data_IF_916308650177
#
_entry.id   IF_916308650177
#
_cell.length_a   1.000
_cell.length_b   1.000
_cell.length_c   1.000
_cell.angle_alpha   90.00
_cell.angle_beta   90.00
_cell.angle_gamma   90.00
#
_symmetry.space_group_name_H-M   'P 1'
#
loop_
_entity.id
_entity.type
_entity.pdbx_description
1 polymer ?
#
# COMPACT_ATOMS: atom_id res chain seq x y z
N UNK A 1 14.78 -5.15 -6.35
CA UNK A 1 13.75 -3.56 -6.68
C UNK A 1 12.59 -3.19 -5.10
N UNK A 2 11.70 -3.71 -4.85
CA UNK A 2 10.98 -3.34 -3.73
C UNK A 2 11.41 -3.46 -2.24
N UNK A 3 12.35 -4.82 -2.26
CA UNK A 3 13.49 -4.87 -0.87
C UNK A 3 14.29 -3.62 -1.11
N UNK A 4 14.80 -3.34 -1.97
CA UNK A 4 15.98 -2.35 -1.54
C UNK A 4 15.29 -1.11 -1.27
N UNK A 5 13.94 -0.66 -1.99
CA UNK A 5 13.58 0.53 -1.75
C UNK A 5 12.37 0.40 -0.59
N UNK A 6 12.19 -0.19 0.34
CA UNK A 6 11.23 -0.62 1.84
C UNK A 6 11.58 0.46 2.34
N UNK A 7 12.74 1.32 2.91
CA UNK A 7 12.86 1.97 3.32
C UNK A 7 12.27 3.75 2.57
N UNK A 8 12.38 3.67 1.45
CA UNK A 8 11.73 4.82 1.05
C UNK A 8 10.78 4.94 0.77
N UNK A 9 9.95 3.46 0.29
CA UNK A 9 8.41 3.76 0.62
C UNK A 9 7.49 3.93 2.07
N UNK A 10 8.32 3.77 3.23
CA UNK A 10 7.80 3.50 4.40
C UNK A 10 7.76 5.67 4.25
N UNK A 11 8.74 5.81 3.87
CA UNK A 11 9.18 6.95 4.26
C UNK A 11 7.87 8.06 3.55
N UNK A 12 7.87 7.42 2.97
CA UNK A 12 6.75 8.20 1.78
C UNK A 12 5.20 8.35 2.79
N UNK A 13 4.89 7.33 2.74
CA UNK A 13 3.57 7.08 3.75
C UNK A 13 3.93 7.91 4.66
N UNK A 14 4.69 8.32 5.67
CA UNK A 14 5.29 8.85 6.62
C UNK A 14 5.12 10.54 6.34
N UNK A 15 5.46 10.86 5.28
CA UNK A 15 5.34 12.01 5.20
C UNK A 15 4.22 12.80 4.71
N UNK A 16 3.25 12.04 4.19
CA UNK A 16 2.08 11.52 3.73
C UNK A 16 1.03 11.92 5.59
N UNK A 17 1.66 11.58 7.17
CA UNK A 17 0.84 12.00 7.91
C UNK A 17 0.40 10.18 8.05
N UNK A 18 0.87 9.23 7.55
CA UNK A 18 0.29 8.01 7.69
C UNK A 18 1.12 7.38 8.24
N UNK A 19 1.60 6.80 9.47
CA UNK A 19 3.13 6.15 9.92
C UNK A 19 2.84 4.17 9.60
N UNK A 20 3.76 3.88 8.93
CA UNK A 20 3.59 2.40 8.59
C UNK A 20 4.73 1.83 9.84
N UNK A 21 4.42 0.05 9.14
CA UNK A 21 4.95 -0.43 8.79
C UNK A 21 5.10 -1.51 7.69
N UNK A 22 6.52 -2.48 7.47
CA UNK A 22 6.70 -2.91 5.32
C UNK A 22 7.00 -4.59 6.17
N UNK A 23 5.98 -5.14 5.22
CA UNK A 23 6.78 -6.39 5.41
C UNK A 23 6.55 -7.08 3.84
N UNK A 24 8.17 -7.65 3.76
CA UNK A 24 7.97 -8.56 2.54
C UNK A 24 7.76 -10.01 2.69
N UNK A 25 6.82 -10.69 2.10
CA UNK A 25 6.26 -11.70 1.95
C UNK A 25 6.03 -12.19 0.46
N UNK A 26 6.69 -13.56 0.50
CA UNK A 26 6.67 -14.21 -0.73
C UNK A 26 6.75 -13.09 -2.48
N UNK A 27 7.63 -12.30 -2.28
CA UNK A 27 8.33 -11.46 -3.19
C UNK A 27 7.21 -9.86 -3.10
N UNK A 28 6.14 -10.01 -2.23
CA UNK A 28 5.37 -8.84 -2.21
C UNK A 28 5.74 -8.20 -0.68
N UNK A 29 5.66 -6.33 -1.23
CA UNK A 29 5.73 -5.60 -0.20
C UNK A 29 4.55 -5.24 0.50
N UNK A 30 3.87 -5.92 1.42
CA UNK A 30 2.70 -5.13 2.06
C UNK A 30 2.96 -4.01 3.55
N UNK A 31 1.92 -3.38 3.43
CA UNK A 31 2.18 -1.93 3.75
C UNK A 31 1.22 -2.18 5.29
N UNK A 32 1.28 -1.68 6.41
CA UNK A 32 0.16 -1.46 7.66
C UNK A 32 0.46 -0.47 7.82
N UNK A 33 -0.27 -0.14 9.02
CA UNK A 33 -0.41 0.66 10.12
C UNK A 33 0.79 0.60 11.13
N UNK A 34 1.23 1.69 11.64
CA UNK A 34 2.26 1.39 13.18
C UNK A 34 1.60 0.81 14.02
N UNK A 35 0.32 1.45 14.30
CA UNK A 35 -0.18 1.57 15.41
C UNK A 35 -1.17 0.05 15.78
N UNK A 36 -1.60 0.08 14.74
CA UNK A 36 -2.94 -1.29 15.03
C UNK A 36 -2.75 -2.66 14.11
N UNK A 37 -1.36 -2.09 13.08
CA UNK A 37 -0.98 -3.18 12.15
C UNK A 37 -2.03 -3.29 11.49
N UNK A 38 -3.17 -2.32 10.77
CA UNK A 38 -4.48 -2.11 10.06
C UNK A 38 -3.37 -2.76 8.51
N UNK A 39 -4.50 -3.28 7.51
CA UNK A 39 -3.01 -3.35 5.92
C UNK A 39 -3.41 -2.21 5.28
N UNK A 40 -3.01 -1.79 4.59
CA UNK A 40 -3.21 -0.75 3.85
C UNK A 40 -3.25 -1.21 2.28
N UNK A 41 -1.90 -1.68 1.64
CA UNK A 41 -1.69 -2.08 0.78
C UNK A 41 -0.89 -3.05 0.43
N UNK A 42 -0.74 -3.83 -0.47
CA UNK A 42 0.21 -4.70 -1.01
C UNK A 42 0.81 -4.48 -2.50
N UNK A 43 2.32 -4.22 -2.23
CA UNK A 43 2.94 -4.11 -3.75
C UNK A 43 3.23 -4.95 -4.15
N UNK A 44 3.26 -5.51 -5.04
CA UNK A 44 3.65 -7.24 -6.10
C UNK A 44 4.69 -6.87 -7.46
N UNK A 45 5.85 -6.85 -7.45
CA UNK A 45 6.57 -7.07 -8.92
C UNK A 45 5.63 -6.94 -9.62
N UNK A 46 5.91 -7.07 -10.64
CA UNK A 46 5.33 -7.73 -12.34
C UNK A 46 6.56 -8.24 -12.83
N UNK A 47 7.63 -8.10 -12.61
CA UNK A 47 8.72 -8.27 -13.69
C UNK A 47 9.32 -7.57 -14.79
N UNK A 48 8.32 -6.23 -14.44
CA UNK A 48 8.14 -5.63 -15.63
C UNK A 48 8.97 -4.12 -15.42
N UNK A 49 10.29 -3.78 -15.64
CA UNK A 49 11.19 -2.92 -15.10
C UNK A 49 10.86 -2.02 -13.65
N UNK A 50 10.58 -1.19 -13.22
CA UNK A 50 9.59 -0.63 -12.12
C UNK A 50 8.71 -0.95 -11.78
N UNK A 51 7.70 -1.54 -12.35
CA UNK A 51 6.68 -1.70 -12.44
C UNK A 51 5.93 -2.79 -11.13
N UNK A 52 4.32 -2.64 -10.72
CA UNK A 52 3.92 -3.11 -9.66
C UNK A 52 2.87 -3.26 -9.24
N UNK A 53 2.10 -4.66 -9.03
CA UNK A 53 0.56 -3.97 -8.81
C UNK A 53 0.54 -3.88 -7.45
N UNK A 54 -0.93 -3.22 -8.14
CA UNK A 54 -1.38 -2.71 -6.36
C UNK A 54 -2.61 -3.91 -5.59
N UNK A 55 -2.14 -3.97 -5.01
CA UNK A 55 -3.24 -5.00 -3.91
C UNK A 55 -4.17 -4.21 -3.13
N UNK A 56 -5.34 -3.99 -2.80
CA UNK A 56 -6.13 -4.00 -1.68
C UNK A 56 -6.33 -5.13 -0.58
N UNK A 57 -6.75 -5.07 1.10
CA UNK A 57 -7.06 -5.75 1.67
C UNK A 57 -8.37 -6.05 1.86
N UNK A 58 -8.96 -7.21 1.19
CA UNK A 58 -10.52 -7.26 0.73
C UNK A 58 -11.32 -7.47 1.73
N UNK A 59 -12.53 -7.22 2.23
CA UNK A 59 -13.17 -7.89 3.22
C UNK A 59 -13.46 -8.97 3.62
N UNK A 60 -12.76 -10.06 2.72
CA UNK A 60 -12.57 -11.43 2.54
C UNK A 60 -11.35 -11.83 3.10
N UNK A 61 -10.68 -10.91 4.73
CA UNK A 61 -9.50 -10.80 5.06
C UNK A 61 -8.50 -11.56 4.62
N UNK A 62 -7.46 -11.35 3.31
CA UNK A 62 -6.85 -11.18 2.05
C UNK A 62 -6.29 -10.37 1.62
N UNK A 63 -5.22 -10.21 0.76
CA UNK A 63 -4.50 -9.43 0.01
C UNK A 63 -5.61 -9.94 -1.36
N UNK A 64 -5.69 -8.73 -1.99
CA UNK A 64 -7.25 -9.32 -3.44
C UNK A 64 -6.68 -8.08 -4.52
N UNK A 65 -7.02 -8.24 -5.84
CA UNK A 65 -6.96 -7.65 -7.01
C UNK A 65 -7.90 -6.43 -6.68
N UNK A 66 -7.44 -4.96 -7.63
CA UNK A 66 -8.18 -3.51 -7.17
C UNK A 66 -8.87 -3.77 -8.42
N UNK A 67 -10.08 -3.93 -8.18
CA UNK A 67 -10.81 -4.13 -9.46
C UNK A 67 -11.71 -5.23 -9.70
N UNK A 68 -12.17 -5.63 -10.98
CA UNK A 68 -13.07 -6.69 -11.12
C UNK A 68 -12.33 -6.97 -12.72
N UNK A 69 -11.75 -6.37 -13.08
CA UNK A 69 -11.07 -6.63 -14.74
C UNK A 69 -9.23 -6.92 -14.80
N UNK A 70 -8.78 -7.45 -13.63
CA UNK A 70 -7.68 -7.96 -13.54
C UNK A 70 -7.07 -6.68 -12.78
N UNK A 71 -5.49 -6.84 -11.95
CA UNK A 71 -5.38 -6.01 -11.11
C UNK A 71 -4.84 -4.18 -11.65
N UNK A 72 -4.80 -3.73 -10.75
CA UNK A 72 -4.07 -2.38 -11.04
C UNK A 72 -2.65 -2.42 -11.25
N UNK A 73 -1.88 -2.23 -12.20
CA UNK A 73 -0.46 -2.02 -12.65
C UNK A 73 0.18 -0.79 -12.67
N UNK A 74 1.55 -0.46 -12.31
CA UNK A 74 1.46 0.91 -12.79
C UNK A 74 3.21 1.18 -12.04
N UNK A 75 3.86 2.01 -12.73
CA UNK A 75 5.14 2.00 -11.91
C UNK A 75 4.96 2.23 -10.69
N UNK A 76 6.00 2.15 -9.79
CA UNK A 76 6.24 2.04 -8.27
C UNK A 76 5.66 3.80 -7.84
N UNK A 77 6.39 4.84 -8.29
CA UNK A 77 5.88 5.71 -7.94
C UNK A 77 4.67 6.38 -8.37
N UNK A 78 4.01 5.89 -9.19
CA UNK A 78 2.77 6.31 -9.67
C UNK A 78 1.62 5.51 -8.35
N UNK A 79 1.98 4.14 -8.27
CA UNK A 79 1.23 3.22 -7.34
C UNK A 79 1.26 3.81 -5.85
N UNK A 80 2.68 4.38 -5.50
CA UNK A 80 2.42 5.75 -4.24
C UNK A 80 1.10 6.68 -4.13
N UNK A 81 1.64 7.28 -5.48
CA UNK A 81 0.44 8.26 -5.73
C UNK A 81 -0.70 8.06 -5.39
N UNK A 82 -1.20 7.16 -6.10
CA UNK A 82 -2.32 6.16 -6.47
C UNK A 82 -2.98 5.59 -5.21
N UNK A 83 -2.22 4.84 -4.24
CA UNK A 83 -2.50 4.64 -2.94
C UNK A 83 -3.03 6.18 -1.93
N UNK A 84 -1.81 6.46 -1.82
CA UNK A 84 -2.27 7.98 -0.80
C UNK A 84 -2.91 9.00 -0.77
N UNK A 85 -3.43 9.09 -2.61
CA UNK A 85 -4.49 9.67 -2.89
C UNK A 85 -6.11 8.89 -2.77
N UNK A 86 -5.39 7.90 -2.06
CA UNK A 86 -6.95 6.70 -2.04
C UNK A 86 -8.18 7.21 -3.42
N UNK A 87 -7.66 7.36 -4.41
CA UNK A 87 -8.57 8.11 -5.65
C UNK A 87 -9.74 6.69 -5.82
N UNK A 88 -10.04 5.29 -5.53
CA UNK A 88 -10.79 4.32 -5.46
C UNK A 88 -11.23 4.22 -3.93
N UNK A 89 -10.89 4.80 -3.11
CA UNK A 89 -11.77 5.10 -1.83
C UNK A 89 -11.57 3.32 -0.76
N UNK A 90 -10.43 2.59 -1.65
CA UNK A 90 -10.26 1.19 -0.88
C UNK A 90 -9.37 1.02 -0.08
N UNK A 91 -8.20 1.83 0.03
CA UNK A 91 -7.27 2.13 0.97
C UNK A 91 -7.65 2.74 2.20
N UNK A 92 -8.85 3.39 2.42
CA UNK A 92 -9.38 3.95 3.50
C UNK A 92 -8.29 4.84 4.27
N UNK A 93 -7.55 5.96 3.48
CA UNK A 93 -6.19 6.68 3.86
C UNK A 93 -6.78 7.62 4.78
N UNK A 94 -7.63 8.45 4.54
CA UNK A 94 -8.67 9.56 5.68
C UNK A 94 -9.32 8.95 6.99
N UNK A 95 -9.45 7.90 6.86
CA UNK A 95 -10.16 6.91 8.18
C UNK A 95 -8.16 6.51 8.78
N UNK A 96 -7.37 6.63 8.57
CA UNK A 96 -6.15 6.06 8.75
C UNK A 96 -5.11 7.06 9.04
N UNK A 97 -5.26 8.66 8.76
CA UNK A 97 -4.91 9.75 9.38
C UNK A 97 -5.95 9.90 10.72
N UNK A 98 -6.93 9.97 10.30
CA UNK A 98 -8.22 10.59 11.41
C UNK A 98 -7.52 9.24 13.09
N UNK A 99 -7.27 8.23 12.73
CA UNK A 99 -6.32 7.54 14.18
C UNK A 99 -5.82 8.45 14.59
N UNK A 100 -5.34 9.19 14.68
CA UNK A 100 -4.36 10.06 15.06
C UNK A 100 -5.18 10.89 16.33
N UNK A 101 -6.36 11.60 16.03
CA UNK A 101 -7.05 12.38 16.77
C UNK A 101 -7.60 11.94 18.17
N UNK A 102 -7.69 10.55 18.21
CA UNK A 102 -7.97 10.16 19.83
C UNK A 102 -7.28 9.40 20.84
N UNK A 103 -6.23 10.08 20.44
CA UNK A 103 -4.93 9.35 21.61
C UNK A 103 -4.80 10.68 22.52
#
# INVERSE_FOLDING_TARGET
MLKEKQHIIAAYFESHGIPVETRIIRGGLSIYTKARKTPITRFIPTGRGASVEVMWYSHRDRWDHVGDFGGVTMSLDKALEYVVGDAPGCFHIDFLKFERSRT
#
